data_IF_131782747419
#
_entry.id   IF_131782747419
#
_cell.length_a   1.000
_cell.length_b   1.000
_cell.length_c   1.000
_cell.angle_alpha   90.00
_cell.angle_beta   90.00
_cell.angle_gamma   90.00
#
_symmetry.space_group_name_H-M   'P 1'
#
loop_
_entity.id
_entity.type
_entity.pdbx_description
1 polymer ?
#
# COMPACT_ATOMS: atom_id res chain seq x y z
N UNK A 1 26.96 -4.16 -26.91
CA UNK A 1 25.55 -3.97 -27.02
C UNK A 1 25.19 -3.54 -28.27
N UNK A 2 24.52 -4.13 -29.35
CA UNK A 2 23.84 -3.28 -30.39
C UNK A 2 23.03 -2.22 -30.11
N UNK A 3 23.07 -0.90 -30.62
CA UNK A 3 21.45 0.22 -30.38
C UNK A 3 20.60 -0.61 -30.19
N UNK A 4 19.87 -1.24 -31.21
CA UNK A 4 18.95 -2.31 -31.18
C UNK A 4 18.34 -3.09 -30.00
N UNK A 5 19.37 -3.68 -28.79
CA UNK A 5 19.49 -4.18 -28.04
C UNK A 5 19.26 -3.15 -26.76
N UNK A 6 20.10 -1.96 -26.40
CA UNK A 6 19.69 -1.04 -25.78
C UNK A 6 18.22 -0.37 -25.40
N UNK A 7 17.97 0.08 -26.73
CA UNK A 7 16.68 0.65 -26.78
C UNK A 7 15.25 -0.35 -26.45
N UNK A 8 15.94 -1.81 -26.80
CA UNK A 8 14.87 -2.55 -26.51
C UNK A 8 14.75 -2.95 -24.65
N UNK A 9 15.84 -2.84 -23.86
CA UNK A 9 16.35 -3.20 -22.51
C UNK A 9 15.57 -1.76 -21.67
N UNK A 10 16.03 -0.71 -22.52
CA UNK A 10 15.40 0.95 -21.65
C UNK A 10 14.44 0.87 -21.83
N UNK A 11 13.46 0.52 -22.90
CA UNK A 11 12.12 0.47 -22.38
C UNK A 11 11.11 -0.54 -21.78
N UNK A 12 11.74 -1.79 -21.78
CA UNK A 12 11.64 -2.86 -20.63
C UNK A 12 11.59 -2.25 -18.99
N UNK A 13 12.70 -1.57 -19.01
CA UNK A 13 13.35 -0.65 -17.51
C UNK A 13 12.02 0.11 -17.00
N UNK A 14 11.43 0.99 -18.11
CA UNK A 14 10.76 2.27 -18.06
C UNK A 14 9.16 1.80 -17.86
N UNK A 15 9.20 0.71 -18.36
CA UNK A 15 7.81 0.36 -18.73
C UNK A 15 7.13 -0.33 -17.25
N UNK A 16 8.04 -1.61 -16.96
CA UNK A 16 7.98 -2.01 -15.99
C UNK A 16 8.09 -1.05 -14.50
N UNK A 17 9.03 -0.06 -14.33
CA UNK A 17 9.06 0.97 -13.54
C UNK A 17 7.35 2.02 -13.61
N UNK A 18 7.28 2.31 -14.83
CA UNK A 18 5.79 2.94 -14.95
C UNK A 18 4.70 1.68 -14.22
N UNK A 19 4.90 0.57 -14.75
CA UNK A 19 3.64 -0.40 -13.89
C UNK A 19 3.73 -0.54 -12.59
N UNK A 20 4.73 -0.27 -11.89
CA UNK A 20 5.48 -0.46 -10.69
C UNK A 20 4.74 0.65 -9.86
N UNK A 21 4.42 2.07 -10.32
CA UNK A 21 4.48 3.16 -10.10
C UNK A 21 2.80 3.51 -10.08
N UNK A 22 1.96 2.93 -10.62
CA UNK A 22 0.88 2.69 -11.14
C UNK A 22 -0.05 1.98 -9.71
N UNK A 23 0.26 1.56 -8.89
CA UNK A 23 -0.45 1.54 -7.60
C UNK A 23 -0.30 2.29 -6.85
N UNK A 24 0.67 2.77 -6.32
CA UNK A 24 0.05 4.60 -5.94
C UNK A 24 -0.13 5.74 -6.45
N UNK A 25 -0.33 5.19 -8.05
CA UNK A 25 -0.46 6.79 -8.45
C UNK A 25 -2.17 6.41 -8.53
N UNK A 26 -2.55 4.95 -8.48
CA UNK A 26 -4.05 4.90 -8.32
C UNK A 26 -4.80 4.85 -6.86
N UNK A 27 -3.71 5.05 -5.77
CA UNK A 27 -4.42 5.36 -4.19
C UNK A 27 -4.18 6.74 -4.13
N UNK A 28 -3.17 7.25 -4.61
CA UNK A 28 -2.51 8.64 -3.94
C UNK A 28 -2.98 9.85 -4.66
N UNK A 29 -3.19 9.14 -5.85
CA UNK A 29 -3.07 10.66 -6.98
C UNK A 29 -3.91 11.77 -6.43
N UNK A 30 -5.59 11.07 -6.10
CA UNK A 30 -6.99 11.83 -5.71
C UNK A 30 -6.80 11.99 -4.55
N UNK A 31 -5.67 11.71 -3.74
CA UNK A 31 -5.96 12.19 -2.15
C UNK A 31 -6.06 13.54 -1.34
N UNK A 32 -5.78 14.38 -2.34
CA UNK A 32 -5.98 15.86 -2.39
C UNK A 32 -7.08 16.29 -2.76
N UNK A 33 -7.84 16.17 -3.94
CA UNK A 33 -9.02 16.26 -4.30
C UNK A 33 -10.11 15.49 -3.62
N UNK A 34 -10.45 14.64 -2.34
CA UNK A 34 -10.88 13.77 -1.85
C UNK A 34 -12.19 14.77 -0.94
N UNK A 35 -11.72 16.20 -0.68
CA UNK A 35 -12.93 16.76 0.22
C UNK A 35 -13.37 17.56 -0.84
N UNK A 36 -13.09 17.99 -2.17
CA UNK A 36 -14.08 18.67 -3.14
C UNK A 36 -14.57 17.43 -3.84
N UNK A 37 -14.51 16.28 -4.15
CA UNK A 37 -15.36 15.39 -4.45
C UNK A 37 -16.38 15.23 -3.62
N UNK A 38 -16.23 15.35 -2.48
CA UNK A 38 -17.03 14.62 -1.16
C UNK A 38 -18.45 16.14 -1.63
N UNK A 39 -17.53 17.21 -1.31
CA UNK A 39 -19.01 18.60 -1.56
C UNK A 39 -19.17 18.02 -3.24
N UNK A 40 -18.86 17.98 -4.21
CA UNK A 40 -19.52 17.37 -5.31
C UNK A 40 -20.31 16.55 -5.79
N UNK A 41 -20.17 15.67 -4.70
CA UNK A 41 -21.14 14.56 -4.59
C UNK A 41 -21.97 14.39 -3.46
N UNK A 42 -22.01 15.16 -2.96
CA UNK A 42 -22.83 15.38 -1.44
C UNK A 42 -22.73 14.18 -0.78
N UNK A 43 -21.46 13.96 -0.48
CA UNK A 43 -21.26 12.74 0.36
C UNK A 43 -20.10 13.15 1.22
N UNK A 44 -20.29 12.09 2.39
CA UNK A 44 -19.79 11.88 3.88
C UNK A 44 -18.22 12.12 3.66
N UNK A 45 -17.51 12.35 4.60
CA UNK A 45 -15.79 11.86 4.35
C UNK A 45 -15.77 10.60 4.48
N UNK A 46 -16.75 9.49 5.39
CA UNK A 46 -16.79 8.23 5.10
C UNK A 46 -16.77 7.50 4.01
N UNK A 47 -18.10 7.73 3.49
CA UNK A 47 -18.35 7.17 2.05
C UNK A 47 -17.46 8.14 1.09
N UNK A 48 -16.42 8.76 1.11
CA UNK A 48 -15.78 9.21 -0.21
C UNK A 48 -14.62 8.55 0.61
N UNK A 49 -14.08 8.05 2.10
CA UNK A 49 -12.55 7.29 2.04
C UNK A 49 -13.10 6.04 1.71
N UNK A 50 -14.26 5.12 1.53
CA UNK A 50 -14.77 4.27 0.96
C UNK A 50 -14.46 3.69 -0.16
N UNK A 51 -13.96 4.57 -0.76
CA UNK A 51 -13.74 4.95 -2.43
C UNK A 51 -12.40 4.78 -2.19
N UNK A 52 -11.50 4.57 -1.25
CA UNK A 52 -9.81 4.50 -1.05
C UNK A 52 -10.23 2.70 -0.87
N UNK A 53 -10.87 2.76 0.52
CA UNK A 53 -10.91 1.07 0.38
C UNK A 53 -11.03 0.31 -0.33
N UNK A 54 -12.33 0.62 -0.99
CA UNK A 54 -12.55 -0.13 -2.27
C UNK A 54 -11.65 -0.31 -3.40
N UNK A 55 -11.21 0.56 -3.55
CA UNK A 55 -9.76 0.23 -4.53
C UNK A 55 -8.52 -0.94 -4.29
N UNK A 56 -8.27 -0.47 -3.06
CA UNK A 56 -7.90 -1.36 -2.24
C UNK A 56 -7.76 -2.66 -1.90
N UNK A 57 -9.21 -3.02 -1.86
CA UNK A 57 -9.93 -4.34 -1.70
C UNK A 57 -9.40 -4.83 -3.03
N UNK A 58 -10.44 -3.95 -4.50
CA UNK A 58 -10.09 -5.07 -5.57
C UNK A 58 -8.38 -4.94 -5.61
N UNK A 59 -7.49 -4.01 -5.37
CA UNK A 59 -5.73 -4.22 -5.67
C UNK A 59 -5.38 -5.39 -5.21
N UNK A 60 -6.42 -5.90 -3.62
CA UNK A 60 -5.72 -7.08 -2.96
C UNK A 60 -6.61 -8.67 -3.64
N UNK A 61 -7.84 -8.30 -3.80
CA UNK A 61 -8.31 -9.30 -4.72
C UNK A 61 -7.64 -9.45 -6.19
N UNK A 62 -7.53 -8.64 -6.40
CA UNK A 62 -7.12 -8.61 -8.58
C UNK A 62 -5.78 -9.53 -7.85
N UNK A 63 -4.61 -9.20 -7.10
CA UNK A 63 -3.26 -9.95 -7.03
C UNK A 63 -3.36 -10.83 -6.90
N UNK A 64 -4.38 -11.40 -6.39
CA UNK A 64 -4.65 -12.93 -5.77
C UNK A 64 -5.01 -13.44 -6.97
N UNK A 65 -5.54 -13.02 -7.86
CA UNK A 65 -6.14 -13.98 -9.06
C UNK A 65 -5.05 -13.64 -10.34
N UNK A 66 -4.74 -12.43 -10.61
CA UNK A 66 -3.96 -12.08 -11.95
C UNK A 66 -2.47 -12.80 -11.31
N UNK A 67 -1.76 -13.12 -10.33
CA UNK A 67 -0.46 -13.85 -10.32
C UNK A 67 -0.68 -15.20 -10.70
N UNK A 68 -1.64 -16.18 -10.07
CA UNK A 68 -1.61 -17.55 -10.74
C UNK A 68 -2.30 -17.59 -11.91
N UNK A 69 -3.02 -16.75 -12.69
CA UNK A 69 -3.73 -16.78 -14.03
C UNK A 69 -2.43 -16.60 -14.92
N UNK A 70 -1.62 -15.51 -14.85
CA UNK A 70 -0.34 -15.01 -15.01
C UNK A 70 0.70 -15.88 -15.40
N UNK A 71 0.94 -17.07 -14.68
CA UNK A 71 1.99 -18.02 -14.11
C UNK A 71 1.26 -19.47 -15.34
N UNK A 72 0.17 -19.45 -15.28
CA UNK A 72 -0.88 -20.14 -16.36
C UNK A 72 -1.07 -19.72 -18.03
N UNK A 73 -1.15 -18.46 -18.00
CA UNK A 73 -1.42 -17.76 -19.54
C UNK A 73 -0.88 -17.35 -20.05
N UNK A 74 0.42 -16.98 -19.56
CA UNK A 74 1.57 -15.94 -20.02
C UNK A 74 1.31 -14.67 -18.93
N UNK A 75 2.65 -13.90 -19.33
CA UNK A 75 2.59 -12.62 -18.35
C UNK A 75 1.39 -11.31 -19.19
N UNK A 76 1.85 -11.81 -20.67
CA UNK A 76 0.72 -10.93 -21.67
C UNK A 76 -0.46 -10.51 -21.80
N UNK A 77 -0.92 -12.10 -21.68
CA UNK A 77 -2.65 -11.46 -21.83
C UNK A 77 -3.65 -10.87 -20.81
N UNK A 78 -2.89 -11.71 -19.17
CA UNK A 78 -3.35 -11.10 -17.84
C UNK A 78 -3.20 -9.48 -17.80
N UNK A 79 -2.01 -9.34 -18.18
CA UNK A 79 -1.89 -8.05 -18.21
C UNK A 79 -2.39 -6.73 -19.28
N UNK A 80 -3.07 -7.32 -20.39
CA UNK A 80 -4.12 -6.82 -21.13
C UNK A 80 -5.15 -6.27 -20.66
N UNK A 81 -5.98 -7.80 -19.92
CA UNK A 81 -6.89 -7.80 -19.34
C UNK A 81 -7.36 -7.15 -18.47
N UNK A 82 -6.11 -6.49 -17.25
CA UNK A 82 -6.22 -5.62 -16.33
C UNK A 82 -5.99 -4.71 -16.63
N UNK A 83 -5.22 -4.40 -17.35
CA UNK A 83 -5.43 -2.63 -17.89
C UNK A 83 -6.62 -2.53 -18.29
N UNK A 84 -7.13 -3.07 -19.12
CA UNK A 84 -8.55 -2.94 -20.11
C UNK A 84 -9.53 -3.03 -18.89
N UNK A 85 -9.78 -3.67 -18.53
CA UNK A 85 -10.66 -3.46 -16.53
C UNK A 85 -10.38 -2.41 -16.03
N UNK A 86 -9.04 -1.66 -15.70
CA UNK A 86 -8.55 -0.48 -15.38
C UNK A 86 -9.35 0.48 -16.25
N UNK A 87 -8.80 0.40 -17.64
CA UNK A 87 -8.91 1.92 -17.91
C UNK A 87 -10.76 1.74 -18.13
N UNK A 88 -11.39 0.94 -18.22
CA UNK A 88 -13.22 0.76 -18.51
C UNK A 88 -13.57 1.49 -17.23
N UNK A 89 -13.17 0.66 -15.87
CA UNK A 89 -13.90 1.29 -14.17
C UNK A 89 -13.22 2.79 -14.10
N UNK A 90 -12.23 3.52 -14.78
CA UNK A 90 -11.78 4.63 -14.65
C UNK A 90 -12.55 5.12 -15.37
N UNK A 91 -13.21 4.99 -16.76
CA UNK A 91 -14.08 5.89 -17.59
C UNK A 91 -15.19 5.80 -16.28
N UNK A 92 -15.90 4.82 -15.93
CA UNK A 92 -16.77 4.63 -14.98
C UNK A 92 -16.39 6.01 -13.83
N UNK A 93 -15.31 6.05 -13.39
CA UNK A 93 -15.29 6.95 -11.96
C UNK A 93 -15.18 8.31 -12.53
N UNK A 94 -14.87 8.73 -13.78
CA UNK A 94 -14.94 10.48 -14.69
C UNK A 94 -16.51 10.31 -14.07
N UNK A 95 -17.33 9.50 -15.03
CA UNK A 95 -18.49 9.75 -15.08
C UNK A 95 -19.46 8.99 -14.13
N UNK A 96 -18.96 9.32 -13.35
CA UNK A 96 -19.81 8.89 -11.85
C UNK A 96 -20.56 9.84 -11.30
N UNK A 97 -22.10 9.41 -11.55
CA UNK A 97 -22.79 10.41 -10.86
C UNK A 97 -23.45 10.49 -9.08
N UNK A 98 -22.97 9.24 -8.52
CA UNK A 98 -22.59 9.39 -7.02
C UNK A 98 -21.52 8.83 -6.53
N UNK A 99 -21.43 9.18 -5.05
CA UNK A 99 -20.83 8.34 -4.84
C UNK A 99 -20.57 6.94 -4.23
N UNK A 100 -21.15 6.57 -4.34
CA UNK A 100 -21.70 4.99 -3.84
C UNK A 100 -21.48 4.20 -5.25
N UNK A 101 -22.06 4.65 -6.71
CA UNK A 101 -21.73 4.50 -8.28
C UNK A 101 -19.92 4.40 -8.39
N UNK A 102 -19.15 5.56 -7.67
CA UNK A 102 -18.02 5.82 -7.71
C UNK A 102 -17.08 4.66 -6.94
N UNK A 103 -17.34 4.69 -5.51
CA UNK A 103 -16.56 3.52 -4.58
C UNK A 103 -16.87 1.89 -5.45
N UNK A 104 -18.12 1.74 -5.91
CA UNK A 104 -18.17 0.46 -6.83
C UNK A 104 -17.36 0.61 -8.21
N UNK A 105 -17.09 1.32 -9.00
CA UNK A 105 -16.24 1.87 -10.26
C UNK A 105 -14.93 1.74 -9.40
N UNK A 106 -14.47 2.08 -8.02
CA UNK A 106 -12.86 2.04 -7.78
C UNK A 106 -12.51 0.90 -7.10
N UNK A 107 -13.26 -0.03 -6.88
CA UNK A 107 -13.28 -1.39 -6.82
C UNK A 107 -12.78 -1.94 -7.80
N UNK A 108 -13.78 -2.00 -8.51
CA UNK A 108 -13.54 -2.61 -10.08
C UNK A 108 -12.15 -2.15 -10.88
N UNK A 109 -11.67 -0.92 -10.50
CA UNK A 109 -10.53 0.12 -11.15
C UNK A 109 -9.04 -0.71 -10.31
N UNK A 110 -9.61 -1.49 -9.04
CA UNK A 110 -8.28 -1.70 -8.06
C UNK A 110 -7.66 -2.80 -8.76
N UNK A 111 -9.09 -3.82 -9.05
CA UNK A 111 -9.03 -5.35 -9.56
C UNK A 111 -8.20 -5.09 -11.07
N UNK A 112 -8.45 -4.07 -11.53
CA UNK A 112 -7.86 -4.07 -12.70
C UNK A 112 -5.95 -3.35 -12.57
N UNK A 113 -6.02 -2.65 -11.51
CA UNK A 113 -4.78 -2.40 -11.28
C UNK A 113 -3.60 -2.69 -10.68
N UNK A 114 -4.28 -4.52 -10.24
CA UNK A 114 -3.52 -4.98 -9.45
C UNK A 114 -2.67 -5.82 -10.41
N UNK A 115 -2.81 -5.68 -11.50
CA UNK A 115 -2.42 -6.84 -13.09
C UNK A 115 -0.93 -6.02 -12.74
N UNK A 116 -0.55 -4.48 -13.13
CA UNK A 116 0.33 -3.65 -13.04
C UNK A 116 1.42 -4.45 -12.07
N UNK A 117 1.05 -4.05 -11.05
CA UNK A 117 1.81 -4.71 -9.66
C UNK A 117 2.66 -5.77 -9.12
N UNK A 118 1.56 -6.65 -9.84
CA UNK A 118 2.04 -7.69 -9.52
C UNK A 118 2.96 -8.54 -10.72
N UNK A 119 2.30 -8.04 -11.74
CA UNK A 119 3.71 -8.40 -13.24
C UNK A 119 4.32 -8.05 -13.18
N UNK A 120 4.85 -6.56 -13.06
CA UNK A 120 6.36 -6.15 -13.00
C UNK A 120 6.97 -6.87 -12.31
N UNK A 121 6.57 -7.44 -11.20
CA UNK A 121 7.86 -8.35 -10.41
C UNK A 121 7.96 -9.59 -11.14
N UNK A 122 6.75 -9.98 -11.58
CA UNK A 122 6.92 -11.53 -11.96
C UNK A 122 7.94 -11.40 -13.64
N UNK A 123 7.46 -9.98 -14.33
CA UNK A 123 8.23 -9.64 -15.98
C UNK A 123 9.47 -9.95 -15.12
N UNK A 124 10.13 -9.18 -14.00
CA UNK A 124 11.70 -8.70 -13.94
C UNK A 124 12.64 -10.51 -13.78
N UNK A 125 11.54 -11.04 -12.86
CA UNK A 125 12.29 -12.13 -12.64
C UNK A 125 12.10 -12.95 -13.81
N UNK A 126 11.49 -13.37 -14.84
CA UNK A 126 11.52 -14.10 -15.85
C UNK A 126 12.86 -13.46 -16.44
N UNK A 127 12.96 -12.00 -16.80
CA UNK A 127 13.86 -11.45 -17.44
C UNK A 127 15.41 -11.02 -16.61
N UNK A 128 15.20 -11.07 -15.65
CA UNK A 128 16.52 -11.39 -15.03
C UNK A 128 17.00 -11.85 -13.93
N UNK A 129 18.20 -12.11 -13.81
CA UNK A 129 18.70 -13.24 -12.51
C UNK A 129 19.61 -12.50 -11.78
N UNK A 130 20.50 -13.07 -10.70
CA UNK A 130 21.59 -12.69 -9.90
C UNK A 130 21.82 -11.21 -9.49
N UNK A 131 22.75 -10.71 -9.91
CA UNK A 131 23.11 -9.04 -9.79
C UNK A 131 22.29 -8.48 -10.83
N UNK A 132 21.72 -8.46 -11.82
CA UNK A 132 20.71 -7.92 -12.72
C UNK A 132 19.79 -7.76 -11.77
N UNK A 133 18.89 -8.96 -11.60
CA UNK A 133 17.62 -8.79 -11.00
C UNK A 133 17.73 -8.03 -9.46
N UNK A 134 18.74 -7.79 -8.66
CA UNK A 134 19.18 -7.26 -7.50
C UNK A 134 19.01 -5.63 -8.26
N UNK A 135 19.63 -5.23 -9.17
CA UNK A 135 19.77 -4.10 -9.69
C UNK A 135 18.34 -3.18 -9.85
N UNK A 136 17.58 -3.98 -10.48
CA UNK A 136 16.49 -3.91 -11.60
C UNK A 136 15.21 -3.61 -9.98
N UNK A 137 15.12 -4.79 -9.11
CA UNK A 137 14.51 -4.36 -8.44
C UNK A 137 14.75 -3.21 -6.82
N UNK A 138 15.96 -2.81 -7.41
CA UNK A 138 16.41 -1.41 -6.41
C UNK A 138 16.13 -0.22 -7.24
N UNK A 139 15.36 -0.31 -8.79
CA UNK A 139 14.72 0.71 -9.29
C UNK A 139 13.22 0.51 -9.07
N UNK A 140 12.90 -0.84 -8.95
CA UNK A 140 11.36 -0.48 -8.85
C UNK A 140 11.18 -0.07 -7.38
N UNK A 141 12.03 -0.38 -6.26
CA UNK A 141 12.01 0.32 -5.03
C UNK A 141 12.25 1.68 -4.69
N UNK A 142 13.21 2.35 -5.70
CA UNK A 142 13.22 3.84 -5.49
C UNK A 142 11.89 4.35 -6.33
N UNK A 143 11.48 3.86 -7.72
CA UNK A 143 10.00 4.01 -7.92
C UNK A 143 9.27 3.84 -6.55
N UNK A 144 8.79 3.26 -6.54
CA UNK A 144 7.72 3.09 -5.62
C UNK A 144 7.94 3.42 -3.97
N UNK A 145 9.01 4.13 -3.59
CA UNK A 145 9.47 5.28 -2.78
C UNK A 145 8.70 6.35 -3.17
N UNK A 146 8.93 7.08 -4.55
CA UNK A 146 8.86 8.35 -4.79
C UNK A 146 7.39 8.65 -5.34
N UNK A 147 6.68 7.24 -6.05
CA UNK A 147 5.52 7.30 -6.00
C UNK A 147 4.45 7.81 -5.21
N UNK A 148 4.45 7.56 -3.96
CA UNK A 148 3.99 8.34 -2.82
C UNK A 148 4.17 9.42 -2.60
N UNK A 149 4.98 10.21 -3.20
CA UNK A 149 5.57 11.46 -2.68
C UNK A 149 4.92 12.44 -4.20
N UNK A 150 5.41 11.88 -4.93
CA UNK A 150 4.75 12.94 -6.52
C UNK A 150 3.45 12.74 -6.66
N UNK A 151 2.73 11.73 -6.45
CA UNK A 151 1.80 11.40 -7.07
C UNK A 151 0.00 12.77 -5.94
N UNK A 152 0.29 12.31 -4.60
CA UNK A 152 -0.37 13.73 -4.19
C UNK A 152 0.22 15.07 -5.12
N UNK A 153 1.56 15.65 -5.25
CA UNK A 153 1.90 16.80 -5.58
C UNK A 153 1.00 16.67 -7.03
N UNK A 154 1.27 15.46 -7.95
CA UNK A 154 0.43 15.95 -9.01
C UNK A 154 -1.00 16.28 -8.95
N UNK A 155 -1.52 15.42 -8.33
CA UNK A 155 -2.77 15.29 -8.03
C UNK A 155 -3.48 16.60 -7.60
N UNK A 156 -2.74 17.46 -6.42
CA UNK A 156 -3.28 18.45 -5.80
C UNK A 156 -3.13 19.46 -7.00
N UNK A 157 -1.95 19.40 -8.24
CA UNK A 157 -1.58 20.49 -9.55
C UNK A 157 -3.41 20.23 -10.35
N UNK A 158 -3.29 19.26 -10.86
CA UNK A 158 -4.87 18.77 -11.75
C UNK A 158 -5.96 19.63 -10.79
N UNK A 159 -5.84 19.20 -9.75
CA UNK A 159 -7.14 19.20 -8.93
C UNK A 159 -7.65 21.21 -8.89
N UNK A 160 -6.01 21.86 -8.47
CA UNK A 160 -5.85 23.62 -8.20
C UNK A 160 -6.33 24.16 -9.92
N UNK A 161 -6.25 23.93 -10.97
CA UNK A 161 -6.13 23.67 -12.51
C UNK A 161 -7.70 23.56 -12.99
N UNK A 162 -7.82 22.32 -12.73
CA UNK A 162 -9.11 21.68 -13.57
C UNK A 162 -10.04 21.19 -12.45
N UNK A 163 -10.50 19.89 -11.79
CA UNK A 163 -11.32 19.48 -11.29
C UNK A 163 -10.77 18.07 -11.11
N UNK A 164 -11.41 17.47 -9.63
CA UNK A 164 -11.34 15.96 -9.45
C UNK A 164 -11.49 14.60 -10.16
N UNK A 165 -12.25 14.75 -11.56
CA UNK A 165 -12.54 14.11 -12.81
C UNK A 165 -11.24 14.15 -12.81
N UNK A 166 -10.94 14.99 -13.28
CA UNK A 166 -9.87 15.39 -14.81
C UNK A 166 -8.77 14.47 -14.03
N UNK A 167 -8.65 14.11 -12.66
CA UNK A 167 -7.64 13.32 -11.98
C UNK A 167 -7.69 12.10 -12.91
N UNK A 168 -8.84 11.50 -12.65
CA UNK A 168 -9.05 10.36 -13.38
C UNK A 168 -9.07 10.08 -15.03
N UNK A 169 -9.10 10.89 -15.31
CA UNK A 169 -8.84 11.61 -16.64
C UNK A 169 -7.16 11.49 -17.21
N UNK A 170 -6.55 11.57 -16.35
CA UNK A 170 -4.56 11.67 -16.18
C UNK A 170 -4.46 10.05 -15.84
N UNK A 171 -5.30 9.25 -15.02
CA UNK A 171 -5.10 8.15 -14.66
C UNK A 171 -5.43 7.13 -16.04
N UNK A 172 -6.10 7.42 -16.55
CA UNK A 172 -6.92 6.86 -18.07
C UNK A 172 -6.01 6.47 -18.73
N UNK A 173 -5.49 8.24 -19.24
CA UNK A 173 -4.08 8.34 -19.86
C UNK A 173 -3.00 7.74 -19.93
N UNK A 174 -2.41 7.42 -18.34
CA UNK A 174 -1.62 6.00 -18.09
C UNK A 174 -1.97 5.01 -18.13
N UNK A 175 -3.61 4.77 -18.03
CA UNK A 175 -3.80 3.13 -17.93
C UNK A 175 -3.82 3.38 -19.92
N UNK A 176 -4.05 3.49 -20.32
CA UNK A 176 -4.09 3.43 -21.94
C UNK A 176 -2.68 3.65 -22.37
N UNK A 177 -1.90 4.60 -22.77
CA UNK A 177 -0.59 4.40 -22.60
C UNK A 177 0.25 3.23 -22.14
N UNK A 178 -0.24 2.22 -20.89
CA UNK A 178 0.61 1.51 -20.44
C UNK A 178 -0.43 0.13 -21.61
N UNK A 179 -1.68 -0.16 -21.44
CA UNK A 179 -2.44 -0.62 -22.32
C UNK A 179 -1.63 -0.91 -23.74
N UNK A 180 -1.48 0.11 -24.25
CA UNK A 180 -0.52 0.55 -25.62
C UNK A 180 0.35 -0.13 -25.72
N UNK A 181 1.40 0.30 -24.79
CA UNK A 181 3.00 -0.42 -24.11
C UNK A 181 2.98 -2.01 -24.88
N UNK A 182 2.17 -2.45 -23.61
CA UNK A 182 1.74 -4.20 -23.55
C UNK A 182 1.42 -4.71 -24.66
N UNK A 183 0.97 -3.74 -25.59
CA UNK A 183 0.81 -4.32 -26.90
C UNK A 183 2.19 -4.87 -27.79
N UNK A 184 2.70 -4.51 -27.31
CA UNK A 184 4.14 -4.46 -27.92
C UNK A 184 4.86 -5.10 -27.32
N UNK A 185 4.86 -5.30 -26.51
CA UNK A 185 5.76 -5.94 -25.10
C UNK A 185 5.36 -7.63 -25.38
N UNK A 186 6.95 -8.08 -25.28
CA UNK A 186 6.60 -9.96 -25.87
C UNK A 186 6.55 -11.10 -24.87
N UNK A 187 6.07 -11.88 -24.90
CA UNK A 187 5.79 -12.85 -23.88
C UNK A 187 7.25 -13.18 -22.74
N UNK A 188 7.25 -12.79 -22.25
CA UNK A 188 8.16 -13.69 -21.03
C UNK A 188 8.57 -14.91 -20.55
N UNK A 189 7.20 -15.37 -20.14
CA UNK A 189 6.96 -17.06 -19.47
C UNK A 189 7.43 -17.88 -20.66
N UNK A 190 8.55 -18.36 -20.43
CA UNK A 190 9.17 -19.42 -20.98
C UNK A 190 8.91 -20.98 -21.06
N UNK A 191 8.11 -21.12 -20.08
CA UNK A 191 7.36 -22.19 -19.56
C UNK A 191 6.33 -22.31 -19.06
N UNK A 192 5.28 -23.12 -19.10
CA UNK A 192 3.84 -22.72 -18.37
C UNK A 192 3.98 -23.92 -17.25
N UNK A 193 3.27 -22.98 -16.29
CA UNK A 193 3.30 -24.29 -15.03
C UNK A 193 2.19 -25.06 -15.00
N UNK A 194 1.00 -25.73 -15.21
CA UNK A 194 -0.13 -26.51 -15.15
C UNK A 194 -0.78 -26.48 -14.06
N UNK A 195 -0.03 -26.89 -12.65
CA UNK A 195 -0.18 -27.71 -12.17
C UNK A 195 0.31 -27.27 -10.51
N UNK A 196 0.79 -25.97 -10.62
CA UNK A 196 1.17 -25.32 -9.58
C UNK A 196 0.65 -24.50 -8.40
N UNK A 197 -1.03 -23.88 -8.97
CA UNK A 197 -1.49 -23.48 -7.96
C UNK A 197 -2.91 -24.16 -7.63
N UNK A 198 -2.81 -24.51 -6.38
CA UNK A 198 -3.57 -24.36 -5.18
C UNK A 198 -4.02 -23.15 -4.38
N UNK A 199 -5.35 -22.20 -5.07
CA UNK A 199 -5.61 -21.38 -4.41
C UNK A 199 -4.99 -21.35 -2.82
N UNK A 200 -3.91 -20.07 -2.54
CA UNK A 200 -3.28 -20.44 -1.64
C UNK A 200 -4.03 -20.08 -0.48
N UNK A 201 -5.48 -20.01 -0.57
CA UNK A 201 -6.62 -19.64 0.80
C UNK A 201 -6.39 -20.67 2.08
N UNK A 202 -6.21 -22.06 1.15
CA UNK A 202 -6.70 -23.15 2.47
C UNK A 202 -5.11 -23.09 3.19
N UNK A 203 -4.46 -23.19 2.30
CA UNK A 203 -2.37 -23.14 2.97
C UNK A 203 -2.30 -21.97 3.71
N UNK A 204 -2.87 -20.72 3.78
CA UNK A 204 -3.16 -19.52 4.87
C UNK A 204 -3.68 -20.14 5.91
N UNK A 205 -4.70 -20.27 5.87
CA UNK A 205 -5.88 -20.55 6.99
C UNK A 205 -4.82 -22.34 8.23
N UNK A 206 -4.37 -22.60 7.26
CA UNK A 206 -2.99 -23.93 7.88
C UNK A 206 -2.05 -23.42 8.55
N UNK A 207 -1.46 -22.28 7.97
CA UNK A 207 0.07 -21.41 8.54
C UNK A 207 -0.77 -20.70 9.91
N UNK A 208 -1.54 -19.88 9.48
CA UNK A 208 -2.11 -19.35 11.05
C UNK A 208 -2.77 -20.04 12.45
N UNK A 209 -3.48 -21.46 11.76
CA UNK A 209 -3.70 -22.09 12.80
C UNK A 209 -2.52 -22.67 13.35
N UNK A 210 -1.51 -23.08 12.58
CA UNK A 210 -0.26 -23.91 13.55
C UNK A 210 0.91 -22.88 13.87
N UNK A 211 1.45 -21.69 13.12
CA UNK A 211 2.00 -20.72 14.28
C UNK A 211 1.45 -19.81 15.07
N UNK A 212 1.17 -19.88 15.82
CA UNK A 212 0.84 -18.39 16.70
C UNK A 212 1.93 -17.50 16.71
N UNK A 213 2.99 -17.45 16.84
CA UNK A 213 3.99 -16.65 16.57
C UNK A 213 3.80 -15.62 15.16
N UNK A 214 4.09 -16.47 14.38
CA UNK A 214 3.58 -16.07 13.03
C UNK A 214 2.13 -14.89 12.80
N UNK A 215 0.98 -15.80 13.51
CA UNK A 215 -0.58 -14.98 13.28
C UNK A 215 0.04 -13.89 14.33
N UNK A 216 0.87 -14.12 14.99
CA UNK A 216 1.27 -12.51 15.97
C UNK A 216 1.52 -11.59 15.42
N UNK A 217 2.64 -12.33 14.54
CA UNK A 217 3.65 -10.89 14.11
C UNK A 217 2.67 -10.59 12.61
N UNK A 218 1.90 -11.66 11.97
CA UNK A 218 0.70 -10.71 11.08
C UNK A 218 -0.49 -9.52 11.75
N UNK A 219 -0.75 -10.24 12.62
CA UNK A 219 -2.03 -9.24 13.23
C UNK A 219 -1.05 -7.75 13.65
N UNK A 220 0.39 -7.60 13.88
CA UNK A 220 0.89 -6.31 14.38
C UNK A 220 1.37 -5.55 12.87
N UNK A 221 1.70 -6.83 11.78
CA UNK A 221 1.78 -5.87 10.56
C UNK A 221 0.50 -5.36 10.19
N UNK A 222 -1.06 -6.14 10.49
CA UNK A 222 -2.31 -5.37 9.99
C UNK A 222 -2.41 -4.07 10.74
N UNK A 223 -2.04 -4.19 12.15
CA UNK A 223 -1.72 -2.84 13.14
C UNK A 223 -1.29 -1.89 12.77
N UNK A 224 -0.01 -1.96 11.47
CA UNK A 224 0.84 -1.06 11.29
C UNK A 224 0.17 -0.58 9.99
N UNK A 225 -0.46 -1.48 8.95
CA UNK A 225 -0.87 -1.40 8.00
C UNK A 225 -2.70 -0.30 8.65
N UNK A 226 -2.87 -0.32 9.29
CA UNK A 226 -4.12 0.13 10.26
C UNK A 226 -3.95 1.75 10.28
N UNK A 227 -2.55 1.87 10.95
CA UNK A 227 -2.32 3.31 11.57
C UNK A 227 -1.82 3.91 10.28
N UNK A 228 -1.00 3.33 9.05
CA UNK A 228 -0.64 4.11 7.78
C UNK A 228 -2.28 4.63 7.12
N UNK A 229 -3.13 3.45 6.75
CA UNK A 229 -4.62 3.59 5.94
C UNK A 229 -5.58 4.67 6.54
N UNK A 230 -5.45 4.59 7.90
CA UNK A 230 -5.87 5.59 8.59
C UNK A 230 -5.26 7.02 8.29
N UNK A 231 -4.27 7.02 8.26
CA UNK A 231 -3.74 8.41 8.02
C UNK A 231 -3.90 8.62 6.86
N UNK A 232 -3.54 7.95 5.42
CA UNK A 232 -3.86 8.16 4.46
C UNK A 232 -4.70 8.96 3.86
N UNK A 233 -6.18 7.64 4.43
CA UNK A 233 -7.71 8.44 4.16
C UNK A 233 -8.27 9.15 5.15
N UNK A 234 -7.71 10.02 6.47
CA UNK A 234 -8.06 10.95 7.03
C UNK A 234 -7.47 12.24 6.64
N UNK A 235 -5.96 12.02 6.38
CA UNK A 235 -4.87 13.25 6.19
C UNK A 235 -5.77 14.18 5.41
N UNK A 236 -6.73 14.20 3.83
CA UNK A 236 -6.98 15.28 2.90
C UNK A 236 -8.04 16.28 3.70
N UNK A 237 -9.06 15.26 4.54
CA UNK A 237 -9.92 15.94 5.55
C UNK A 237 -9.34 16.54 6.58
N UNK A 238 -8.35 16.32 7.39
CA UNK A 238 -8.15 16.27 8.53
C UNK A 238 -7.17 17.91 8.01
N UNK A 239 -6.33 18.03 7.38
CA UNK A 239 -5.55 18.91 7.09
C UNK A 239 -5.88 20.02 5.95
N UNK A 240 -7.10 19.71 5.17
CA UNK A 240 -7.75 20.68 4.47
C UNK A 240 -9.22 20.84 5.13
N UNK A 241 -10.09 20.76 5.81
CA UNK A 241 -11.25 21.42 5.84
C UNK A 241 -10.88 21.43 7.64
N UNK A 242 -10.66 20.73 8.17
CA UNK A 242 -10.12 20.98 9.94
C UNK A 242 -9.23 21.88 10.09
N UNK A 243 -8.24 22.38 9.25
CA UNK A 243 -6.79 23.08 9.39
C UNK A 243 -6.84 24.05 8.69
N UNK A 244 -7.60 24.27 7.00
CA UNK A 244 -7.76 24.88 6.52
C UNK A 244 -6.11 24.97 5.44
N UNK A 245 -5.51 23.97 5.67
CA UNK A 245 -4.34 23.50 4.50
C UNK A 245 -4.93 23.74 3.06
N UNK A 246 -4.39 24.27 2.27
CA UNK A 246 -4.44 24.52 0.98
C UNK A 246 -3.98 22.91 0.70
N UNK A 247 -4.50 22.06 -0.62
CA UNK A 247 -4.29 20.80 -1.53
C UNK A 247 -2.69 20.84 -1.76
N UNK A 248 -2.30 21.94 -1.99
CA UNK A 248 -0.73 21.96 -2.15
C UNK A 248 -0.05 21.76 -1.04
N UNK A 249 -0.57 22.57 0.28
CA UNK A 249 0.36 21.86 0.96
C UNK A 249 0.53 20.71 2.12
N UNK A 250 -1.24 20.36 1.78
CA UNK A 250 -1.25 18.96 2.53
C UNK A 250 -0.49 18.14 1.56
N UNK A 251 -0.18 17.95 -0.20
CA UNK A 251 0.27 17.41 -0.73
C UNK A 251 1.85 17.34 -0.21
N UNK A 252 2.49 18.48 0.27
CA UNK A 252 4.05 18.36 0.34
C UNK A 252 4.06 17.87 1.73
N UNK A 253 3.78 18.17 2.81
CA UNK A 253 3.55 17.54 3.57
C UNK A 253 3.29 16.23 3.46
N UNK A 254 2.11 15.21 3.01
CA UNK A 254 2.29 13.99 3.14
C UNK A 254 3.48 13.28 2.22
N UNK A 255 4.05 14.30 1.10
CA UNK A 255 5.03 13.95 0.40
C UNK A 255 6.30 13.48 1.66
N UNK A 256 6.56 14.30 2.27
CA UNK A 256 7.67 14.33 3.66
C UNK A 256 7.54 13.34 4.40
N UNK A 257 6.02 13.05 4.80
CA UNK A 257 5.77 11.54 5.58
C UNK A 257 6.10 10.35 4.95
N UNK A 258 6.01 10.55 4.09
CA UNK A 258 6.55 9.18 3.28
C UNK A 258 7.86 9.33 3.14
N UNK A 259 8.80 10.13 3.01
CA UNK A 259 9.98 10.28 3.18
C UNK A 259 10.34 10.03 4.53
N UNK A 260 10.04 10.47 5.78
CA UNK A 260 9.76 10.16 6.83
C UNK A 260 9.79 8.28 7.49
N UNK A 261 8.41 8.20 6.60
CA UNK A 261 8.17 6.70 6.58
C UNK A 261 9.93 5.51 6.32
N UNK A 262 10.36 6.13 5.30
CA UNK A 262 11.53 5.95 4.47
C UNK A 262 12.97 5.92 5.45
N UNK A 263 12.79 7.14 6.37
CA UNK A 263 14.10 7.17 7.24
C UNK A 263 13.92 6.09 8.26
N UNK A 264 12.52 5.79 8.45
CA UNK A 264 12.41 4.79 10.06
C UNK A 264 12.52 3.58 9.09
N UNK A 265 12.93 3.24 7.90
CA UNK A 265 13.41 2.00 7.47
C UNK A 265 14.65 1.80 6.91
N UNK A 266 15.23 2.67 7.23
CA UNK A 266 16.57 3.02 7.18
C UNK A 266 17.26 2.66 8.47
N UNK A 267 16.59 3.53 9.49
CA UNK A 267 16.86 3.44 10.85
C UNK A 267 16.81 2.27 11.43
N UNK A 268 15.50 1.33 11.08
CA UNK A 268 15.62 -0.11 11.35
C UNK A 268 16.69 -1.17 11.49
N UNK A 269 17.71 -0.66 10.14
CA UNK A 269 18.81 -1.63 9.42
C UNK A 269 19.88 -1.51 10.41
N UNK A 270 19.96 0.33 11.35
CA UNK A 270 20.72 0.17 12.09
C UNK A 270 20.69 -0.81 13.88
N UNK A 271 19.87 -1.69 13.97
CA UNK A 271 19.62 -2.20 15.30
C UNK A 271 19.66 -3.24 14.91
N UNK A 272 20.61 -3.93 16.05
CA UNK A 272 21.46 -5.06 15.86
C UNK A 272 20.43 -6.31 15.61
N UNK A 273 19.07 -6.55 16.51
CA UNK A 273 18.06 -7.22 17.00
C UNK A 273 16.62 -6.56 15.93
N UNK A 274 16.14 -7.05 15.12
CA UNK A 274 14.46 -7.10 14.80
C UNK A 274 13.85 -7.11 15.83
N UNK A 275 13.84 -7.96 16.59
CA UNK A 275 12.97 -7.66 17.65
C UNK A 275 12.94 -6.75 18.55
N UNK A 276 14.12 -6.02 18.89
CA UNK A 276 14.40 -4.97 19.43
C UNK A 276 13.71 -3.66 18.57
N UNK A 277 14.22 -3.29 17.39
CA UNK A 277 13.58 -2.95 16.58
C UNK A 277 12.27 -2.85 16.80
N UNK A 278 11.43 -4.11 16.74
CA UNK A 278 9.95 -4.17 16.54
C UNK A 278 9.41 -3.81 17.81
N UNK A 279 9.75 -4.06 18.67
CA UNK A 279 9.00 -3.35 20.40
C UNK A 279 9.17 -1.98 20.42
N UNK A 280 10.56 -1.47 19.89
CA UNK A 280 10.46 0.40 20.35
C UNK A 280 9.63 0.80 19.09
N UNK A 281 9.48 0.13 17.92
CA UNK A 281 8.66 0.95 17.19
C UNK A 281 7.27 0.78 17.19
N UNK A 282 6.74 -0.39 18.25
CA UNK A 282 5.49 -0.19 18.45
C UNK A 282 4.63 0.53 19.54
N UNK A 283 6.22 0.65 20.29
CA UNK A 283 6.14 1.53 21.64
C UNK A 283 5.39 3.12 21.05
N UNK A 284 6.36 3.87 20.19
CA UNK A 284 6.68 4.84 19.56
C UNK A 284 5.53 4.90 18.54
N UNK A 285 4.84 4.01 17.65
CA UNK A 285 3.35 4.29 17.19
C UNK A 285 1.97 4.72 17.91
N UNK A 286 2.44 3.40 19.14
CA UNK A 286 0.92 4.08 20.48
C UNK A 286 1.37 5.70 21.10
N UNK A 287 2.40 5.61 21.14
CA UNK A 287 2.75 7.25 21.75
C UNK A 287 2.69 8.34 20.85
N UNK A 288 2.87 8.07 19.55
CA UNK A 288 2.16 8.76 18.33
C UNK A 288 0.58 8.95 18.15
N UNK A 289 0.16 7.85 18.36
CA UNK A 289 -1.00 7.51 18.22
C UNK A 289 -2.14 8.40 19.36
N UNK A 290 -1.46 8.23 20.23
CA UNK A 290 -2.13 9.31 21.46
C UNK A 290 -1.95 10.71 21.61
N UNK A 291 -0.44 10.85 21.41
CA UNK A 291 -0.37 12.33 20.66
C UNK A 291 -1.44 13.12 19.28
N UNK A 292 -1.38 12.20 18.36
CA UNK A 292 -2.24 12.32 17.36
C UNK A 292 -4.04 12.50 18.28
N UNK A 293 -4.50 11.65 19.10
CA UNK A 293 -5.72 12.00 19.79
C UNK A 293 -5.50 13.15 20.58
N UNK A 294 -4.66 12.83 21.41
CA UNK A 294 -4.47 13.80 22.37
C UNK A 294 -4.14 15.86 21.07
N UNK A 295 -3.83 15.43 20.14
CA UNK A 295 -3.95 17.05 18.96
C UNK A 295 -5.37 17.34 19.14
N UNK A 296 -5.48 16.55 18.34
CA UNK A 296 -7.08 16.58 17.71
C UNK A 296 -8.84 17.12 18.76
N UNK A 297 -8.07 16.24 19.82
CA UNK A 297 -9.31 16.49 21.23
C UNK A 297 -8.97 18.42 21.63
N UNK A 298 -7.57 18.69 22.02
CA UNK A 298 -7.49 19.27 22.56
C UNK A 298 -7.19 20.69 21.53
N UNK A 299 -7.80 20.69 20.14
CA UNK A 299 -7.70 21.24 19.07
C UNK A 299 -6.16 22.15 18.81
N UNK A 300 -5.27 21.35 19.34
CA UNK A 300 -3.96 22.27 18.82
C UNK A 300 -3.44 22.33 17.64
N UNK A 301 -2.40 23.31 17.40
CA UNK A 301 -1.87 23.28 15.98
C UNK A 301 -1.61 22.33 15.30
N UNK A 302 -1.79 22.64 13.72
CA UNK A 302 -1.60 21.86 12.57
C UNK A 302 -0.19 21.04 12.98
N UNK A 303 1.11 21.89 12.89
CA UNK A 303 2.19 21.56 13.21
C UNK A 303 2.03 20.23 14.42
N UNK A 304 1.80 20.86 15.22
CA UNK A 304 1.81 19.49 16.68
C UNK A 304 0.82 18.25 15.98
N UNK A 305 -0.18 18.24 15.60
CA UNK A 305 -0.61 17.21 15.03
C UNK A 305 0.52 16.68 14.03
N UNK A 306 1.30 17.61 13.24
CA UNK A 306 2.01 17.01 12.15
C UNK A 306 3.22 16.51 12.72
N UNK A 307 3.69 16.67 13.52
CA UNK A 307 4.73 15.88 14.15
C UNK A 307 4.54 14.76 15.03
N UNK A 308 3.60 14.64 15.75
CA UNK A 308 2.72 13.52 16.37
C UNK A 308 2.30 12.21 15.01
N UNK A 309 2.28 12.73 14.15
CA UNK A 309 1.91 12.34 12.76
C UNK A 309 2.90 11.34 12.06
N UNK A 310 4.34 12.94 11.88
CA UNK A 310 5.84 12.29 11.62
C UNK A 310 5.97 11.27 12.60
N UNK A 311 6.00 11.36 13.51
CA UNK A 311 6.82 10.48 15.04
C UNK A 311 5.97 9.08 15.16
N UNK A 312 4.72 9.06 14.53
CA UNK A 312 3.92 7.39 14.38
C UNK A 312 4.38 6.94 13.05
N UNK A 313 4.92 7.67 12.16
CA UNK A 313 4.93 7.05 10.93
C UNK A 313 6.46 6.63 10.85
N UNK A 314 7.54 7.38 11.33
CA UNK A 314 9.05 7.03 11.88
C UNK A 314 9.14 5.52 12.31
N UNK A 315 8.10 5.46 13.23
CA UNK A 315 7.95 4.52 13.97
C UNK A 315 7.14 2.94 13.52
N UNK A 316 6.72 3.45 12.36
CA UNK A 316 5.94 2.23 11.01
C UNK A 316 6.90 1.87 10.61
N UNK A 317 7.86 2.90 9.80
CA UNK A 317 8.92 2.53 9.71
C UNK A 317 10.14 1.22 9.99
N UNK A 318 10.21 1.73 11.42
CA UNK A 318 10.64 0.76 12.21
C UNK A 318 10.23 -0.49 12.27
N UNK A 319 8.47 -0.66 12.55
CA UNK A 319 7.87 -1.77 12.73
C UNK A 319 8.09 -2.73 11.60
N UNK A 320 7.61 -2.44 9.79
CA UNK A 320 7.09 -2.97 8.58
C UNK A 320 8.42 -4.22 8.75
N UNK A 321 9.11 -3.66 8.48
CA UNK A 321 10.40 -4.56 7.92
C UNK A 321 10.61 -5.50 9.36
N UNK A 322 11.20 -4.96 10.25
CA UNK A 322 10.90 -5.71 11.53
C UNK A 322 10.22 -7.04 11.98
N UNK A 323 8.79 -6.58 11.21
CA UNK A 323 8.23 -7.92 11.54
C UNK A 323 8.12 -8.62 10.33
N UNK A 324 7.69 -7.44 9.07
CA UNK A 324 8.08 -9.21 7.84
C UNK A 324 9.18 -9.94 8.16
N UNK A 325 10.37 -9.29 8.32
CA UNK A 325 11.54 -10.26 8.39
C UNK A 325 11.68 -11.44 9.41
N UNK A 326 10.94 -10.91 10.60
CA UNK A 326 10.91 -11.65 11.42
C UNK A 326 9.55 -13.08 11.31
N UNK A 327 8.46 -12.69 10.37
CA UNK A 327 7.22 -13.59 10.09
C UNK A 327 8.42 -14.31 9.08
N UNK A 328 8.65 -14.01 7.69
CA UNK A 328 9.43 -15.04 6.74
C UNK A 328 10.59 -15.44 7.43
N UNK A 329 11.42 -15.70 8.27
CA UNK A 329 12.50 -16.04 9.09
C UNK A 329 11.33 -17.25 9.33
N UNK A 330 10.70 -17.37 10.20
CA UNK A 330 10.07 -18.27 10.62
C UNK A 330 9.40 -19.36 9.44
N UNK A 331 8.90 -18.81 8.16
CA UNK A 331 8.51 -19.61 7.44
C UNK A 331 9.05 -19.28 6.09
N UNK A 332 10.51 -19.76 6.04
CA UNK A 332 11.91 -19.68 5.07
C UNK A 332 11.12 -20.93 3.73
N UNK A 333 10.31 -21.85 4.06
CA UNK A 333 9.75 -22.72 3.09
C UNK A 333 8.50 -22.43 2.21
N UNK A 334 8.12 -21.55 3.20
CA UNK A 334 6.49 -20.97 2.30
C UNK A 334 6.72 -19.51 2.53
N UNK A 335 7.93 -18.91 1.96
CA UNK A 335 8.55 -17.86 2.13
C UNK A 335 7.48 -16.55 1.26
N UNK A 336 7.17 -17.02 0.23
CA UNK A 336 6.41 -16.46 -0.78
C UNK A 336 4.55 -16.40 -0.26
N UNK A 337 4.27 -17.41 -0.12
CA UNK A 337 3.23 -17.74 0.30
C UNK A 337 3.06 -16.61 1.97
N UNK A 338 3.79 -16.78 2.75
CA UNK A 338 3.80 -15.56 4.06
C UNK A 338 3.71 -14.33 3.52
N UNK A 339 4.80 -13.79 2.55
CA UNK A 339 4.75 -12.74 1.96
C UNK A 339 3.39 -11.64 1.40
N UNK A 340 2.75 -12.82 0.82
CA UNK A 340 1.66 -12.49 -0.29
C UNK A 340 0.58 -12.33 1.46
N UNK A 341 0.88 -13.24 2.60
CA UNK A 341 -0.28 -13.15 3.33
C UNK A 341 0.02 -11.75 3.87
N UNK A 342 0.94 -11.43 4.27
CA UNK A 342 1.62 -10.07 4.73
C UNK A 342 0.95 -8.50 4.43
N UNK A 343 1.30 -9.13 3.01
CA UNK A 343 0.82 -7.84 1.63
C UNK A 343 -0.64 -7.74 2.20
N UNK A 344 -1.19 -8.88 1.60
CA UNK A 344 -2.96 -9.04 1.54
C UNK A 344 -3.79 -8.72 2.60
N UNK A 345 -3.98 -9.15 3.42
CA UNK A 345 -4.43 -9.08 5.44
C UNK A 345 -3.71 -7.46 5.49
N UNK A 346 -2.36 -6.27 5.23
CA UNK A 346 -1.98 -5.31 5.26
C UNK A 346 -3.27 -4.73 4.57
N UNK A 347 -3.16 -4.66 3.25
CA UNK A 347 -4.37 -4.09 2.81
C UNK A 347 -6.01 -4.33 3.16
N UNK A 348 -6.29 -5.53 3.43
CA UNK A 348 -7.80 -5.84 4.09
C UNK A 348 -8.09 -5.21 5.26
N UNK A 349 -7.22 -5.30 6.18
CA UNK A 349 -6.86 -4.42 7.51
C UNK A 349 -7.47 -2.30 7.38
N UNK A 350 -6.56 -2.23 6.41
CA UNK A 350 -6.31 -0.84 5.85
C UNK A 350 -7.81 -0.30 5.09
N UNK A 351 -8.74 -1.34 3.96
CA UNK A 351 -9.56 -1.40 3.67
C UNK A 351 -10.54 -1.08 4.24
N UNK A 352 -10.63 -1.79 6.09
CA UNK A 352 -11.69 -1.45 6.73
C UNK A 352 -11.43 -0.54 7.49
N UNK A 353 -9.82 -0.26 7.87
CA UNK A 353 -10.35 1.28 8.82
C UNK A 353 -10.46 2.56 8.23
N UNK A 354 -9.92 2.57 6.95
CA UNK A 354 -10.36 3.66 5.90
C UNK A 354 -11.07 4.51 6.06
N UNK A 355 -12.60 3.85 5.61
CA UNK A 355 -13.90 4.50 5.99
C UNK A 355 -14.19 4.90 7.69
N UNK A 356 -13.90 3.66 8.65
CA UNK A 356 -13.86 3.99 10.08
C UNK A 356 -13.28 5.56 10.25
N UNK A 357 -12.08 5.57 9.75
CA UNK A 357 -11.32 6.92 10.52
C UNK A 357 -12.44 8.26 9.70
N UNK A 358 -13.09 7.94 8.75
CA UNK A 358 -13.79 9.34 8.44
C UNK A 358 -15.39 9.49 9.55
N UNK A 359 -15.70 8.61 10.19
CA UNK A 359 -16.50 8.93 11.20
C UNK A 359 -16.57 9.70 12.16
N UNK A 360 -17.48 10.05 12.99
CA UNK A 360 -17.62 11.40 13.64
C UNK A 360 -17.22 12.79 13.23
N UNK A 361 -16.77 13.95 14.46
CA UNK A 361 -16.41 15.40 13.78
C UNK A 361 -15.13 15.11 14.25
N UNK A 362 -14.37 16.23 13.99
CA UNK A 362 -13.56 17.00 14.40
C UNK A 362 -11.81 15.86 14.41
N UNK A 363 -11.65 14.76 13.42
CA UNK A 363 -11.11 14.14 13.41
C UNK A 363 -11.23 12.61 14.83
N UNK A 364 -11.83 12.56 15.13
CA UNK A 364 -12.44 12.06 15.96
C UNK A 364 -12.73 10.38 15.87
N UNK A 365 -12.87 9.91 14.34
CA UNK A 365 -12.81 8.41 13.78
C UNK A 365 -11.04 8.14 13.70
N UNK A 366 -10.41 9.52 13.23
CA UNK A 366 -8.86 8.90 12.73
C UNK A 366 -8.23 9.03 14.07
N UNK A 367 -8.41 9.42 15.32
CA UNK A 367 -7.88 9.32 16.61
C UNK A 367 -8.21 7.95 16.87
N UNK A 368 -9.11 7.72 17.64
CA UNK A 368 -10.30 6.54 17.84
C UNK A 368 -9.23 5.33 17.12
N UNK A 369 -9.78 5.36 15.40
CA UNK A 369 -8.90 4.28 14.66
C UNK A 369 -7.25 3.96 15.19
N UNK A 370 -6.53 4.90 15.06
CA UNK A 370 -5.10 5.01 15.69
C UNK A 370 -4.41 4.52 16.54
N UNK A 371 -5.30 4.77 17.72
CA UNK A 371 -5.04 4.30 19.08
C UNK A 371 -5.65 2.96 18.80
N UNK A 372 -6.72 2.53 18.78
CA UNK A 372 -6.94 1.05 18.71
C UNK A 372 -6.17 0.23 17.90
N UNK A 373 -5.82 0.59 16.34
CA UNK A 373 -4.76 -0.30 15.69
C UNK A 373 -3.75 -0.53 16.50
N UNK A 374 -2.68 0.96 16.84
CA UNK A 374 -1.43 0.73 17.24
C UNK A 374 -1.71 -0.08 19.05
N UNK A 375 -2.78 0.28 19.54
CA UNK A 375 -2.72 -1.17 20.73
C UNK A 375 -2.90 -2.09 20.49
N UNK A 376 -3.33 -2.72 19.39
CA UNK A 376 -3.43 -4.18 19.26
C UNK A 376 -2.32 -4.45 18.90
N UNK A 377 -1.68 -3.42 17.97
CA UNK A 377 -0.23 -3.91 17.07
C UNK A 377 1.01 -3.84 18.63
N UNK A 378 1.07 -3.51 19.52
CA UNK A 378 2.20 -3.26 20.60
C UNK A 378 1.30 -4.45 21.26
N UNK A 379 0.18 -4.89 21.79
CA UNK A 379 0.04 -6.25 22.25
C UNK A 379 0.74 -7.48 21.54
N UNK A 380 0.13 -7.48 20.49
CA UNK A 380 0.70 -8.71 19.27
C UNK A 380 2.07 -8.71 19.41
N UNK A 381 3.03 -7.64 19.47
CA UNK A 381 4.53 -7.30 18.87
C UNK A 381 5.09 -8.24 20.06
N UNK A 382 4.52 -7.81 21.66
CA UNK A 382 4.95 -7.80 22.99
C UNK A 382 4.55 -9.80 23.01
N UNK A 383 3.58 -10.18 22.68
CA UNK A 383 3.09 -11.48 22.55
C UNK A 383 4.37 -12.37 21.90
N UNK A 384 4.33 -12.08 20.47
CA UNK A 384 5.10 -12.61 19.70
C UNK A 384 6.73 -12.71 20.38
N UNK A 385 7.11 -11.82 20.68
CA UNK A 385 8.74 -11.39 21.25
C UNK A 385 8.38 -12.12 22.71
N UNK A 386 7.24 -12.39 23.65
CA UNK A 386 7.89 -13.50 24.43
C UNK A 386 7.92 -15.07 24.20
N UNK A 387 6.90 -15.49 23.15
CA UNK A 387 7.20 -16.60 22.78
C UNK A 387 8.70 -16.86 21.67
N UNK A 388 9.02 -16.37 21.24
CA UNK A 388 10.03 -15.80 20.41
C UNK A 388 10.99 -16.51 21.83
N UNK A 389 11.50 -15.54 22.81
CA UNK A 389 12.23 -15.65 23.89
C UNK A 389 12.25 -17.09 24.30
N UNK A 390 10.73 -17.97 24.72
CA UNK A 390 10.94 -18.83 24.57
C UNK A 390 11.02 -19.93 24.03
N UNK A 391 10.93 -20.03 22.91
CA UNK A 391 11.46 -20.78 21.93
C UNK A 391 13.08 -21.01 21.95
N UNK A 392 13.36 -19.76 21.77
CA UNK A 392 15.12 -19.83 21.92
C UNK A 392 15.88 -21.24 23.29
N UNK A 393 15.14 -20.46 24.59
CA UNK A 393 15.59 -20.84 25.76
C UNK A 393 15.46 -21.96 25.96
N UNK A 394 14.14 -22.78 24.79
CA UNK A 394 13.63 -24.27 24.89
C UNK A 394 14.55 -24.65 23.95
N UNK A 395 15.37 -24.40 23.42
CA UNK A 395 16.53 -25.13 22.13
C UNK A 395 17.99 -24.92 22.97
N UNK A 396 18.54 -23.58 23.89
CA UNK A 396 19.35 -24.00 24.46
C UNK A 396 19.44 -24.95 25.76
N UNK A 397 18.12 -25.64 26.53
CA UNK A 397 18.27 -26.51 27.07
C UNK A 397 18.18 -27.37 26.84
N UNK A 398 18.09 -27.83 25.88
CA UNK A 398 18.76 -29.11 25.02
C UNK A 398 19.88 -29.71 24.62
#
# INVERSE_FOLDING_TARGET
>A
MSEKTFASAFFIVIFLAALTAFGPFVTDFYLPAMPAQAKDLNASAALTQAGLSASMWGLAIGQLIVGPLSDRKGRKVPLLCSLAVFCVATIACVFSPTMEFFVAARFVQGLGGAGGIVLAKSIATDLYSGRDLAKFLSIIGTVQGLAPVLAPICGALVNEYLNWRDIFVFLLAIGVALLISTLFFKETLKSYRPNTVKFPFFSLFTLLKNDKTFALLLVQQCAGFGLLFAYISASPFVYQELFGLSPLTYSIVFGCNAIVITIGTFVCQRFKSALFSLKIGSIGMLLGASLIAASLYWQASVWFLEAAVAFSLLNLGLTIPSGTSLALDRQRERAGSAAALLGALGFVAGGIVAPLSGLGTGGAGFAAVTVISTAIGIVAAFCAAQKLCLEERSVVSK
#
